data_IF_410316344914
#
_entry.id   IF_410316344914
#
_cell.length_a   1.000
_cell.length_b   1.000
_cell.length_c   1.000
_cell.angle_alpha   90.00
_cell.angle_beta   90.00
_cell.angle_gamma   90.00
#
_symmetry.space_group_name_H-M   'P 1'
#
loop_
_entity.id
_entity.type
_entity.pdbx_description
1 polymer ?
#
# COMPACT_ATOMS: atom_id res chain seq x y z
N UNK A 1 -18.89 75.27 -4.23
CA UNK A 1 -19.51 74.23 -5.17
C UNK A 1 -17.60 73.05 -5.29
N UNK A 2 -17.72 72.34 -4.79
CA UNK A 2 -16.57 71.31 -4.41
C UNK A 2 -16.87 70.10 -4.99
N UNK A 3 -16.18 69.48 -5.79
CA UNK A 3 -16.43 68.19 -6.70
C UNK A 3 -16.01 67.02 -6.42
N UNK A 4 -16.53 66.30 -5.30
CA UNK A 4 -15.79 64.67 -4.83
C UNK A 4 -15.27 63.78 -6.22
N UNK A 5 -14.52 63.68 -5.52
CA UNK A 5 -13.23 62.48 -6.17
C UNK A 5 -14.03 61.21 -5.84
N UNK A 6 -14.51 60.16 -6.55
CA UNK A 6 -14.61 59.01 -6.68
C UNK A 6 -13.06 58.54 -6.12
N UNK A 7 -12.78 57.50 -5.36
CA UNK A 7 -11.49 56.57 -5.59
C UNK A 7 -12.40 55.41 -5.84
N UNK A 8 -11.93 54.97 -6.75
CA UNK A 8 -11.88 53.35 -7.21
C UNK A 8 -11.24 52.15 -6.24
N UNK A 9 -11.86 51.80 -5.52
CA UNK A 9 -10.84 50.88 -4.79
C UNK A 9 -11.29 49.55 -6.18
N UNK A 10 -9.86 49.19 -6.55
CA UNK A 10 -9.71 47.92 -7.00
C UNK A 10 -9.10 46.78 -6.33
N UNK A 11 -10.23 45.97 -5.79
CA UNK A 11 -10.10 44.36 -5.00
C UNK A 11 -9.20 44.06 -5.97
N UNK A 12 -7.86 43.97 -5.43
CA UNK A 12 -7.14 42.45 -6.11
C UNK A 12 -7.87 41.32 -5.88
N UNK A 13 -8.21 40.05 -6.11
CA UNK A 13 -8.32 39.21 -5.47
C UNK A 13 -7.58 38.50 -6.23
N UNK A 14 -6.27 38.23 -5.11
CA UNK A 14 -5.31 37.07 -5.67
C UNK A 14 -6.21 35.59 -5.55
N UNK A 15 -5.97 35.26 -6.65
CA UNK A 15 -6.53 33.37 -6.77
C UNK A 15 -5.52 32.58 -6.29
N UNK A 16 -4.97 32.40 -5.25
CA UNK A 16 -3.84 31.47 -4.91
C UNK A 16 -4.06 29.97 -5.56
N UNK A 17 -4.01 30.23 -7.03
CA UNK A 17 -4.01 28.24 -7.46
C UNK A 17 -2.97 28.19 -6.37
N UNK A 18 -3.11 26.89 -5.57
CA UNK A 18 -2.63 26.12 -5.19
C UNK A 18 -2.26 24.86 -5.87
N UNK A 19 -1.10 25.08 -6.49
CA UNK A 19 -0.09 24.22 -7.34
C UNK A 19 -0.08 22.79 -6.29
N UNK A 20 -0.51 21.66 -6.75
CA UNK A 20 -0.25 20.98 -5.53
C UNK A 20 1.03 20.38 -5.47
N UNK A 21 1.78 20.76 -4.34
CA UNK A 21 3.49 20.74 -4.36
C UNK A 21 3.85 19.19 -4.50
N UNK A 22 4.16 18.67 -5.99
CA UNK A 22 4.70 17.07 -5.68
C UNK A 22 5.78 17.18 -4.84
N UNK A 23 5.55 16.18 -3.77
CA UNK A 23 6.37 16.00 -2.97
C UNK A 23 7.77 15.31 -3.88
N UNK A 24 8.72 16.39 -4.02
CA UNK A 24 9.92 15.48 -4.46
C UNK A 24 10.60 14.53 -4.38
N UNK A 25 10.63 13.46 -4.85
CA UNK A 25 11.59 12.12 -4.41
C UNK A 25 12.95 12.33 -4.10
N UNK A 26 13.42 12.04 -3.26
CA UNK A 26 14.52 12.31 -2.20
C UNK A 26 14.98 10.47 -2.55
N UNK A 27 16.70 10.77 -2.67
CA UNK A 27 17.24 9.69 -2.88
C UNK A 27 18.73 9.36 -1.69
N UNK A 28 18.74 8.27 -1.11
CA UNK A 28 20.09 7.75 -0.09
C UNK A 28 20.37 6.16 -1.21
N UNK A 29 21.52 5.97 -0.05
CA UNK A 29 22.51 4.81 -0.84
C UNK A 29 22.32 3.73 0.79
N UNK A 30 22.06 2.38 0.95
CA UNK A 30 22.56 1.26 1.80
C UNK A 30 22.97 0.40 1.05
N UNK A 31 24.39 -0.40 1.70
CA UNK A 31 24.78 -1.56 0.75
C UNK A 31 24.93 -1.22 -0.59
N UNK A 32 25.41 -0.15 -1.05
CA UNK A 32 24.82 0.37 -2.42
C UNK A 32 23.52 0.18 -3.17
N UNK A 33 22.66 -0.07 -2.76
CA UNK A 33 21.33 0.32 -3.12
C UNK A 33 20.78 1.47 -2.83
N UNK A 34 19.99 1.62 -4.00
CA UNK A 34 19.51 3.08 -3.74
C UNK A 34 18.04 2.45 -3.55
N UNK A 35 17.77 3.92 -2.12
CA UNK A 35 15.99 3.70 -1.48
C UNK A 35 15.52 5.64 -2.32
N UNK A 36 14.40 5.29 -3.31
CA UNK A 36 13.82 6.25 -3.20
C UNK A 36 12.85 6.78 -2.06
N UNK A 37 12.82 7.77 -1.42
CA UNK A 37 11.62 8.12 -0.74
C UNK A 37 11.23 9.35 -1.23
N UNK A 38 10.15 9.97 -0.63
CA UNK A 38 9.04 11.41 0.08
C UNK A 38 9.09 11.86 1.38
N UNK A 39 10.11 12.68 1.22
CA UNK A 39 9.81 13.30 2.78
C UNK A 39 8.39 13.43 3.50
N UNK A 40 8.43 13.24 4.64
CA UNK A 40 7.09 13.24 5.40
C UNK A 40 6.49 14.40 5.06
N UNK A 41 5.18 14.66 5.06
CA UNK A 41 4.47 16.22 4.79
C UNK A 41 4.39 16.68 5.57
N UNK A 42 4.68 16.24 7.03
CA UNK A 42 4.71 16.83 8.55
C UNK A 42 5.82 16.25 9.12
N UNK A 43 7.46 17.00 9.18
CA UNK A 43 8.36 16.49 9.89
C UNK A 43 7.97 17.02 11.57
N UNK A 44 7.50 15.80 12.12
CA UNK A 44 7.08 16.40 13.90
C UNK A 44 7.31 15.10 14.42
N UNK A 45 7.82 13.92 13.55
CA UNK A 45 8.32 12.65 14.18
C UNK A 45 7.05 11.80 14.11
N UNK A 46 6.20 11.69 14.40
CA UNK A 46 4.96 11.37 13.74
C UNK A 46 4.88 10.41 12.49
N UNK A 47 5.07 10.58 11.77
CA UNK A 47 5.07 10.08 10.61
C UNK A 47 5.41 8.44 10.28
N UNK A 48 4.90 7.97 9.64
CA UNK A 48 4.51 6.45 9.74
C UNK A 48 5.55 6.17 8.15
N UNK A 49 6.12 5.08 7.58
CA UNK A 49 7.02 4.38 6.51
C UNK A 49 5.75 3.45 6.09
N UNK A 50 5.57 3.54 4.43
CA UNK A 50 5.17 2.94 3.69
C UNK A 50 5.99 2.08 2.91
N UNK A 51 6.69 0.99 2.61
CA UNK A 51 7.69 0.43 2.03
C UNK A 51 6.77 0.56 0.60
N UNK A 52 7.19 0.42 -0.69
CA UNK A 52 6.20 0.55 -2.03
C UNK A 52 7.64 -0.71 -3.11
N UNK A 53 7.27 -1.98 -3.43
CA UNK A 53 8.40 -2.76 -3.98
C UNK A 53 7.74 -2.70 -5.50
N UNK A 54 8.39 -2.02 -6.20
CA UNK A 54 8.21 -2.36 -7.20
C UNK A 54 8.17 -3.51 -8.18
N UNK A 55 7.60 -3.89 -9.62
CA UNK A 55 7.72 -4.78 -10.38
C UNK A 55 9.20 -5.66 -10.17
N UNK A 56 10.10 -6.07 -11.46
CA UNK A 56 10.86 -7.05 -10.76
C UNK A 56 12.42 -6.13 -11.57
N UNK A 57 13.38 -5.79 -10.84
CA UNK A 57 14.35 -4.19 -11.51
C UNK A 57 14.13 -3.35 -11.49
N UNK A 58 12.47 -3.24 -11.18
CA UNK A 58 12.06 -1.70 -11.31
C UNK A 58 13.13 -0.79 -10.65
N UNK A 59 13.76 0.50 -10.65
CA UNK A 59 14.24 1.54 -9.53
C UNK A 59 13.04 1.89 -8.79
N UNK A 60 13.18 2.61 -7.82
CA UNK A 60 12.46 2.78 -6.54
C UNK A 60 11.77 3.94 -7.30
N UNK A 61 12.38 5.07 -7.67
CA UNK A 61 11.63 6.12 -8.56
C UNK A 61 10.70 5.86 -9.61
N UNK A 62 10.76 4.79 -10.20
CA UNK A 62 9.76 4.49 -10.89
C UNK A 62 8.37 3.83 -10.32
N UNK A 63 8.72 2.99 -9.57
CA UNK A 63 7.73 2.59 -8.51
C UNK A 63 6.87 3.81 -7.76
N UNK A 64 7.28 4.44 -6.99
CA UNK A 64 6.89 5.91 -6.23
C UNK A 64 6.11 5.97 -7.52
N UNK A 65 6.40 7.15 -8.89
CA UNK A 65 5.33 7.68 -9.54
C UNK A 65 4.56 6.48 -10.30
N UNK A 66 5.05 5.22 -10.12
CA UNK A 66 3.63 4.17 -11.04
C UNK A 66 2.38 4.15 -10.18
N UNK A 67 2.69 4.34 -8.68
CA UNK A 67 1.74 3.51 -7.36
C UNK A 67 0.94 4.44 -7.02
N UNK A 68 1.14 6.51 -7.64
CA UNK A 68 0.71 7.51 -7.10
C UNK A 68 -0.19 7.41 -6.01
N UNK A 69 1.09 6.71 -4.52
CA UNK A 69 0.44 7.13 -3.31
C UNK A 69 0.81 8.64 -2.58
N UNK A 70 0.92 9.19 -2.56
CA UNK A 70 1.18 10.75 -2.70
C UNK A 70 -0.07 11.25 -1.98
N UNK A 71 -0.97 11.00 -2.40
CA UNK A 71 -2.35 11.73 -1.68
C UNK A 71 -2.96 11.12 -0.51
N UNK A 72 -1.96 9.92 -0.58
CA UNK A 72 -2.52 9.24 1.06
C UNK A 72 -1.42 9.56 1.75
N UNK A 73 -0.08 9.86 1.45
CA UNK A 73 1.10 10.53 2.23
C UNK A 73 0.67 11.46 2.39
N UNK A 74 0.15 12.40 2.08
CA UNK A 74 -0.14 13.74 2.71
C UNK A 74 -1.45 13.56 3.68
N UNK A 75 -2.22 12.85 3.37
CA UNK A 75 -3.64 12.47 4.46
C UNK A 75 -3.03 11.85 5.64
N UNK A 76 -2.18 11.16 5.63
CA UNK A 76 -1.82 10.30 6.59
C UNK A 76 -0.27 10.26 7.22
N UNK A 77 0.36 11.41 6.93
CA UNK A 77 2.10 12.00 7.33
C UNK A 77 2.51 10.52 6.74
N UNK A 78 2.69 9.64 5.92
CA UNK A 78 3.29 9.06 5.58
C UNK A 78 4.91 9.29 4.90
N UNK A 79 6.20 9.03 4.67
CA UNK A 79 7.76 8.21 4.01
C UNK A 79 6.75 7.33 3.09
N UNK A 80 6.91 7.43 2.26
CA UNK A 80 7.29 6.34 0.63
C UNK A 80 7.91 6.51 0.41
N UNK A 81 8.99 4.85 0.89
CA UNK A 81 10.11 4.36 0.89
C UNK A 81 9.69 3.36 -0.37
N UNK A 82 10.60 3.45 -1.43
CA UNK A 82 11.08 2.00 -2.53
C UNK A 82 12.45 2.01 -3.15
N UNK A 83 12.51 0.51 -2.48
CA UNK A 83 14.19 0.03 -2.72
C UNK A 83 14.05 0.08 -4.48
N UNK A 84 15.68 -0.10 -4.90
CA UNK A 84 15.81 -0.17 -6.21
C UNK A 84 16.77 -1.42 -6.36
N UNK A 85 15.96 -2.88 -5.63
CA UNK A 85 16.70 -4.38 -5.84
C UNK A 85 16.96 -4.42 -6.76
N UNK A 86 17.58 -5.10 -7.26
CA UNK A 86 18.20 -5.71 -8.36
C UNK A 86 18.91 -6.87 -8.12
N UNK A 87 18.97 -8.29 -9.18
CA UNK A 87 19.58 -9.27 -9.04
C UNK A 87 19.46 -10.31 -7.75
N UNK A 88 19.90 -10.93 -7.67
CA UNK A 88 20.16 -11.91 -6.21
C UNK A 88 19.07 -12.45 -5.67
N UNK A 89 18.12 -12.84 -5.76
CA UNK A 89 17.00 -13.50 -5.35
C UNK A 89 17.17 -12.07 -4.18
N UNK A 90 16.78 -10.76 -4.48
CA UNK A 90 15.97 -9.53 -3.81
C UNK A 90 14.86 -9.94 -3.14
N UNK A 91 14.45 -11.12 -3.29
CA UNK A 91 12.61 -10.91 -2.63
C UNK A 91 12.68 -11.83 -1.29
N UNK A 92 14.01 -12.50 -0.95
CA UNK A 92 13.80 -13.37 -0.35
C UNK A 92 15.33 -12.09 1.17
N UNK A 93 14.49 -12.09 2.18
CA UNK A 93 14.78 -11.02 3.07
C UNK A 93 16.13 -11.72 3.82
N UNK A 94 15.89 -13.00 4.21
CA UNK A 94 17.04 -13.30 4.46
C UNK A 94 18.38 -13.54 4.59
N UNK A 95 18.70 -13.27 2.87
CA UNK A 95 19.52 -13.00 2.47
C UNK A 95 20.47 -11.87 2.54
N UNK A 96 20.13 -11.12 1.78
CA UNK A 96 20.59 -9.50 2.28
C UNK A 96 19.69 -8.11 2.18
N UNK A 97 18.63 -8.43 1.57
CA UNK A 97 17.45 -7.30 1.12
C UNK A 97 17.17 -6.65 2.48
N UNK A 98 16.57 -8.09 3.43
CA UNK A 98 16.20 -7.55 4.52
C UNK A 98 16.59 -6.87 5.20
N UNK A 99 17.61 -7.05 5.40
CA UNK A 99 18.88 -6.56 6.46
C UNK A 99 19.48 -4.83 5.83
N UNK A 100 19.26 -4.51 4.27
CA UNK A 100 19.40 -3.55 3.51
C UNK A 100 18.13 -2.61 4.13
N UNK A 101 16.88 -3.46 3.31
CA UNK A 101 16.21 -2.17 4.15
C UNK A 101 15.32 -1.78 5.32
N UNK A 102 15.89 -2.90 6.78
CA UNK A 102 15.86 -2.32 7.97
C UNK A 102 16.84 -1.38 8.09
N UNK A 103 18.66 -1.22 7.33
CA UNK A 103 19.34 -0.18 7.59
C UNK A 103 18.64 1.16 7.01
N UNK A 104 17.93 1.06 5.79
CA UNK A 104 17.32 2.36 5.42
C UNK A 104 16.46 2.94 6.36
N UNK A 105 15.12 1.94 6.57
CA UNK A 105 14.17 2.36 7.64
C UNK A 105 14.86 3.53 9.02
N UNK A 106 16.06 2.87 9.19
CA UNK A 106 17.13 2.90 10.34
C UNK A 106 17.48 4.18 10.42
N UNK A 107 17.76 4.62 8.81
CA UNK A 107 18.36 5.86 8.27
C UNK A 107 17.42 7.00 8.62
N UNK A 108 15.77 6.88 8.12
CA UNK A 108 14.64 7.65 7.89
C UNK A 108 14.05 7.81 8.96
N UNK A 109 14.05 7.01 10.25
CA UNK A 109 13.98 7.02 11.47
C UNK A 109 14.43 7.79 12.08
N UNK A 110 15.70 7.71 11.92
CA UNK A 110 17.27 8.85 12.64
C UNK A 110 16.84 10.31 11.86
N UNK A 111 17.19 10.47 10.48
CA UNK A 111 16.87 11.62 10.01
C UNK A 111 15.61 12.49 10.25
N UNK A 112 14.50 11.70 10.76
CA UNK A 112 13.23 12.64 11.17
C UNK A 112 12.90 12.33 12.24
N UNK A 113 13.51 11.63 13.26
CA UNK A 113 13.20 11.40 14.47
C UNK A 113 12.44 10.84 14.89
N UNK A 114 11.63 9.75 14.03
CA UNK A 114 10.52 8.88 13.86
C UNK A 114 10.19 8.18 15.05
N UNK A 115 8.68 7.84 15.95
CA UNK A 115 8.36 7.43 16.69
C UNK A 115 8.73 5.90 16.44
N UNK A 116 8.94 4.83 17.11
CA UNK A 116 8.53 3.31 16.63
C UNK A 116 7.22 3.47 16.32
N UNK A 117 6.95 2.77 15.27
CA UNK A 117 5.91 2.41 14.10
C UNK A 117 6.01 1.06 13.66
N UNK A 118 4.69 0.72 13.14
CA UNK A 118 4.98 -0.68 12.51
C UNK A 118 4.79 -0.35 10.59
N UNK A 119 5.42 -1.00 9.95
CA UNK A 119 5.76 -0.55 8.76
C UNK A 119 4.11 -0.84 7.89
N UNK A 120 4.08 -0.29 6.68
CA UNK A 120 3.29 -0.48 5.63
C UNK A 120 4.08 -0.90 4.31
N UNK A 121 3.36 -2.46 3.80
CA UNK A 121 4.09 -2.97 2.73
C UNK A 121 3.00 -2.97 1.46
N UNK A 122 3.60 -3.22 0.21
CA UNK A 122 2.81 -2.85 -0.97
C UNK A 122 3.79 -3.15 -2.25
N UNK A 123 3.28 -4.49 -2.83
CA UNK A 123 4.20 -4.40 -4.18
C UNK A 123 3.27 -5.24 -5.33
N UNK A 124 3.94 -5.03 -6.40
CA UNK A 124 3.26 -5.58 -7.67
C UNK A 124 4.45 -6.56 -8.27
N UNK A 125 3.90 -8.07 -8.92
CA UNK A 125 4.78 -8.79 -9.29
C UNK A 125 5.88 -9.51 -7.92
N UNK A 126 7.43 -9.17 -8.76
CA UNK A 126 8.58 -9.71 -8.00
C UNK A 126 8.43 -8.70 -6.74
N UNK A 127 7.72 -7.30 -6.24
CA UNK A 127 7.78 -6.69 -5.71
C UNK A 127 6.46 -7.13 -4.33
N UNK A 128 5.36 -7.73 -5.24
CA UNK A 128 4.63 -8.55 -4.07
C UNK A 128 5.19 -9.71 -3.48
N UNK A 129 6.14 -10.43 -4.04
CA UNK A 129 6.97 -11.65 -3.70
C UNK A 129 8.13 -10.98 -2.50
N UNK A 130 8.30 -9.68 -2.80
CA UNK A 130 9.01 -8.73 -1.51
C UNK A 130 7.84 -8.65 -0.41
N UNK A 131 6.88 -8.02 -1.20
CA UNK A 131 5.78 -7.98 0.26
C UNK A 131 5.20 -9.17 1.17
N UNK A 132 5.29 -9.69 0.01
CA UNK A 132 4.65 -11.49 1.01
C UNK A 132 6.08 -11.51 1.80
N UNK A 133 7.19 -12.10 1.29
CA UNK A 133 7.99 -12.81 1.81
C UNK A 133 8.47 -11.90 3.31
N UNK A 134 8.97 -10.05 2.77
CA UNK A 134 9.18 -9.72 4.16
C UNK A 134 7.98 -9.84 4.96
N UNK A 135 6.71 -9.74 4.71
CA UNK A 135 5.73 -9.64 5.96
C UNK A 135 6.25 -10.92 6.77
N UNK A 136 6.12 -12.25 6.04
CA UNK A 136 6.13 -13.31 6.71
C UNK A 136 7.79 -13.57 7.68
N UNK A 137 9.15 -12.68 7.44
CA UNK A 137 9.99 -12.75 7.50
C UNK A 137 10.13 -11.40 9.11
N UNK A 138 9.27 -10.62 9.04
CA UNK A 138 9.03 -9.55 10.29
C UNK A 138 7.60 -9.37 10.49
N UNK A 139 6.74 -10.04 11.11
CA UNK A 139 5.35 -10.21 10.57
C UNK A 139 4.91 -9.19 12.47
N UNK A 140 5.88 -8.94 13.30
CA UNK A 140 5.56 -8.45 14.55
C UNK A 140 5.94 -6.63 13.87
N UNK A 141 6.85 -6.63 13.12
CA UNK A 141 7.03 -5.05 12.22
C UNK A 141 6.06 -4.91 11.47
N UNK A 142 5.08 -5.30 10.79
CA UNK A 142 4.50 -5.23 9.94
C UNK A 142 2.88 -4.61 10.31
N UNK A 143 2.52 -3.75 9.92
CA UNK A 143 1.08 -3.16 10.14
C UNK A 143 0.02 -3.41 9.45
N UNK A 144 0.30 -4.04 7.92
CA UNK A 144 -0.75 -4.18 6.95
C UNK A 144 0.02 -4.62 5.31
N UNK A 145 -0.14 -5.88 4.81
CA UNK A 145 0.67 -5.88 3.44
C UNK A 145 -0.44 -5.95 2.53
N UNK A 146 0.17 -6.07 1.28
CA UNK A 146 -0.45 -6.11 -0.01
C UNK A 146 0.00 -6.43 -1.12
N UNK A 147 -0.40 -7.20 -2.02
CA UNK A 147 0.24 -7.67 -3.67
C UNK A 147 -0.45 -7.81 -4.45
N UNK A 148 -0.16 -7.67 -5.54
CA UNK A 148 -0.99 -7.73 -6.47
C UNK A 148 0.06 -8.52 -7.67
N UNK A 149 -0.37 -9.59 -8.72
CA UNK A 149 0.26 -10.44 -9.25
C UNK A 149 1.28 -11.15 -8.74
N UNK A 150 1.49 -11.41 -7.44
CA UNK A 150 2.56 -12.34 -7.10
C UNK A 150 2.51 -13.63 -7.50
N UNK A 151 3.77 -14.17 -6.81
CA UNK A 151 4.24 -15.68 -7.81
C UNK A 151 4.61 -16.54 -6.76
N UNK A 152 5.52 -15.96 -5.43
CA UNK A 152 5.88 -16.51 -4.44
C UNK A 152 5.65 -15.92 -3.37
N UNK A 153 5.00 -16.88 -2.32
CA UNK A 153 4.91 -16.35 -0.84
C UNK A 153 5.11 -17.84 0.05
N UNK A 154 5.38 -17.31 1.20
CA UNK A 154 5.90 -18.07 2.32
C UNK A 154 5.53 -19.13 2.28
N UNK A 155 6.52 -20.17 2.34
CA UNK A 155 6.01 -21.92 2.57
C UNK A 155 4.76 -22.03 3.97
N UNK A 156 5.43 -21.44 5.01
CA UNK A 156 4.87 -21.44 5.94
C UNK A 156 3.85 -20.01 6.78
N UNK A 157 2.50 -20.60 6.95
CA UNK A 157 1.68 -19.59 6.96
C UNK A 157 1.80 -18.77 8.60
N UNK A 158 2.58 -17.79 8.85
CA UNK A 158 2.59 -16.93 9.96
C UNK A 158 1.59 -16.06 9.67
N UNK A 159 0.23 -16.30 10.26
CA UNK A 159 -0.48 -15.40 10.38
C UNK A 159 -0.50 -14.08 11.87
N UNK A 160 -0.12 -13.03 11.59
CA UNK A 160 -0.15 -11.92 12.49
C UNK A 160 -1.54 -10.94 12.50
N UNK A 161 -1.85 -10.17 13.58
CA UNK A 161 -3.15 -9.42 14.00
C UNK A 161 -2.67 -8.46 12.14
N UNK A 162 -1.80 -8.28 11.19
CA UNK A 162 -1.71 -7.51 10.48
C UNK A 162 -2.63 -8.19 9.11
N UNK A 163 -3.75 -6.99 8.75
CA UNK A 163 -4.53 -7.59 7.60
C UNK A 163 -3.72 -7.48 5.98
N UNK A 164 -4.11 -8.65 4.84
CA UNK A 164 -3.45 -8.10 3.83
C UNK A 164 -4.55 -7.86 3.18
N UNK A 165 -4.24 -7.18 1.63
CA UNK A 165 -4.80 -7.34 0.42
C UNK A 165 -4.29 -8.42 -0.31
N UNK A 166 -4.90 -9.36 -1.25
CA UNK A 166 -4.42 -10.18 -2.37
C UNK A 166 -4.97 -9.83 -3.73
N UNK A 167 -4.24 -9.47 -4.52
CA UNK A 167 -5.00 -9.03 -5.85
C UNK A 167 -4.05 -9.90 -7.22
N UNK A 168 -5.31 -10.31 -8.47
CA UNK A 168 -4.55 -10.76 -9.47
C UNK A 168 -5.24 -10.76 -10.88
N UNK A 169 -4.58 -10.44 -11.82
CA UNK A 169 -5.34 -10.86 -13.40
C UNK A 169 -5.71 -12.11 -13.23
N UNK A 170 -7.18 -12.40 -13.88
CA UNK A 170 -7.68 -13.08 -14.43
C UNK A 170 -7.18 -14.48 -15.05
N UNK A 171 -6.66 -13.63 -16.66
CA UNK A 171 -5.86 -13.91 -17.44
C UNK A 171 -4.37 -14.69 -17.11
N UNK A 172 -3.83 -13.92 -15.64
CA UNK A 172 -2.44 -14.40 -15.02
C UNK A 172 -2.27 -15.75 -14.27
N UNK A 173 -2.36 -16.68 -15.34
CA UNK A 173 -3.10 -18.15 -14.74
C UNK A 173 -1.98 -18.71 -13.19
N UNK A 174 -0.99 -18.72 -13.77
CA UNK A 174 -0.18 -19.24 -12.73
C UNK A 174 -0.15 -18.50 -11.71
N UNK A 175 0.21 -17.22 -11.58
CA UNK A 175 -0.19 -16.14 -10.33
C UNK A 175 -1.40 -16.33 -9.78
N UNK A 176 -2.29 -16.02 -10.46
CA UNK A 176 -3.57 -17.20 -9.63
C UNK A 176 -3.64 -18.03 -9.01
N UNK A 177 -3.38 -19.19 -9.50
CA UNK A 177 -3.27 -20.66 -8.95
C UNK A 177 -2.65 -20.22 -8.15
N UNK A 178 -1.59 -19.68 -7.96
CA UNK A 178 -0.60 -19.82 -6.31
C UNK A 178 -1.13 -19.06 -5.86
N UNK A 179 -1.72 -17.69 -6.27
CA UNK A 179 -2.43 -16.45 -4.91
C UNK A 179 -3.54 -17.29 -4.31
N UNK A 180 -4.33 -17.84 -5.14
CA UNK A 180 -5.71 -18.70 -4.37
C UNK A 180 -5.37 -20.04 -3.26
N UNK A 181 -4.28 -20.64 -3.86
CA UNK A 181 -3.69 -21.37 -2.93
C UNK A 181 -3.43 -20.87 -1.49
N UNK A 182 -2.62 -19.86 -1.75
CA UNK A 182 -1.95 -18.73 -0.07
C UNK A 182 -3.20 -18.60 0.24
N UNK A 183 -4.37 -17.89 -0.50
CA UNK A 183 -5.21 -17.30 -0.18
C UNK A 183 -6.21 -18.28 1.07
N UNK A 184 -6.46 -19.27 0.56
CA UNK A 184 -7.40 -20.41 0.99
C UNK A 184 -6.37 -20.51 2.41
N UNK A 185 -5.28 -21.08 2.32
CA UNK A 185 -4.14 -21.56 3.17
C UNK A 185 -4.11 -20.66 4.17
N UNK A 186 -4.12 -18.94 4.06
CA UNK A 186 -4.00 -18.25 4.86
C UNK A 186 -5.36 -17.91 6.11
N UNK A 187 -6.25 -17.81 5.21
CA UNK A 187 -7.84 -18.16 5.67
C UNK A 187 -8.32 -19.40 6.77
N UNK A 188 -8.01 -20.43 6.40
CA UNK A 188 -7.49 -21.48 7.23
C UNK A 188 -6.61 -20.99 8.29
N UNK A 189 -6.40 -20.76 8.80
CA UNK A 189 -5.18 -20.27 9.82
C UNK A 189 -5.79 -18.86 10.52
N UNK A 190 -6.80 -18.39 10.55
CA UNK A 190 -7.76 -17.28 10.62
C UNK A 190 -7.14 -15.76 10.13
N UNK A 191 -6.25 -16.10 8.91
CA UNK A 191 -5.87 -14.52 8.53
C UNK A 191 -6.83 -13.47 7.91
N UNK A 192 -6.61 -12.14 8.36
CA UNK A 192 -8.01 -11.05 7.80
C UNK A 192 -7.19 -10.61 6.61
N UNK A 193 -8.00 -11.36 5.16
CA UNK A 193 -7.30 -10.87 3.57
C UNK A 193 -8.31 -10.56 2.85
N UNK A 194 -8.08 -9.29 2.33
CA UNK A 194 -9.19 -9.50 1.19
C UNK A 194 -8.69 -9.65 0.08
N UNK A 195 -9.33 -10.34 -0.89
CA UNK A 195 -9.50 -10.87 -2.34
C UNK A 195 -10.25 -10.28 -3.80
N UNK A 196 -9.13 -10.05 -4.54
CA UNK A 196 -9.90 -9.33 -5.55
C UNK A 196 -9.09 -10.04 -6.73
N UNK A 197 -10.15 -10.62 -7.64
CA UNK A 197 -9.69 -10.98 -9.46
C UNK A 197 -9.99 -9.81 -10.06
N UNK A 198 -9.68 -9.52 -11.43
CA UNK A 198 -9.24 -8.19 -12.09
C UNK A 198 -9.37 -8.83 -13.46
N UNK A 199 -9.94 -8.22 -14.48
CA UNK A 199 -10.18 -8.54 -15.74
C UNK A 199 -8.06 -8.39 -16.20
N UNK A 200 -8.03 -9.17 -17.54
CA UNK A 200 -6.87 -9.03 -17.72
C UNK A 200 -5.47 -9.66 -17.10
N UNK A 201 -4.55 -9.61 -17.55
CA UNK A 201 -3.65 -10.60 -17.45
C UNK A 201 -2.51 -10.12 -16.02
N UNK A 202 -1.18 -10.27 -16.70
CA UNK A 202 0.17 -9.84 -15.40
C UNK A 202 0.19 -8.74 -15.45
N UNK A 203 -0.39 -7.64 -14.94
CA UNK A 203 -0.37 -6.18 -15.65
C UNK A 203 -0.68 -5.27 -13.99
N UNK A 204 -0.43 -3.78 -14.14
CA UNK A 204 -1.17 -2.96 -12.39
C UNK A 204 -1.83 -1.85 -13.20
N UNK A 205 -2.89 -2.18 -13.00
CA UNK A 205 -4.16 -1.28 -13.54
C UNK A 205 -4.29 -0.19 -12.79
N UNK A 206 -5.10 0.68 -13.25
CA UNK A 206 -5.56 1.59 -12.34
C UNK A 206 -6.45 1.48 -11.16
N UNK A 207 -6.99 0.62 -11.57
CA UNK A 207 -8.64 0.36 -10.34
C UNK A 207 -7.58 -0.79 -9.64
N UNK A 208 -6.46 -1.60 -9.88
CA UNK A 208 -6.07 -2.20 -8.92
C UNK A 208 -5.45 -1.17 -7.73
N UNK A 209 -4.74 -0.39 -8.61
CA UNK A 209 -4.04 0.93 -7.24
C UNK A 209 -5.28 1.46 -6.56
N UNK A 210 -5.63 2.13 -7.32
CA UNK A 210 -7.50 2.63 -6.63
C UNK A 210 -7.84 1.87 -5.23
N UNK A 211 -8.14 0.26 -5.48
CA UNK A 211 -8.54 -0.83 -4.39
C UNK A 211 -7.57 -0.50 -3.37
N UNK A 212 -6.07 -0.37 -3.69
CA UNK A 212 -4.73 -0.38 -2.91
C UNK A 212 -5.03 0.72 -1.85
N UNK A 213 -4.95 1.76 -2.53
CA UNK A 213 -5.56 3.05 -1.96
C UNK A 213 -6.05 3.48 -0.74
N UNK A 214 -7.29 3.18 -1.43
CA UNK A 214 -8.47 3.11 -0.88
C UNK A 214 -8.44 1.69 0.93
N UNK A 215 -7.88 1.00 0.59
CA UNK A 215 -7.50 0.06 1.44
C UNK A 215 -6.82 0.49 2.56
N UNK A 216 -5.58 1.24 2.34
CA UNK A 216 -4.59 1.35 3.13
C UNK A 216 -5.42 2.88 3.94
N UNK A 217 -6.30 3.45 2.88
CA UNK A 217 -6.99 4.94 3.60
C UNK A 217 -7.86 4.20 4.97
N UNK A 218 -8.38 2.76 4.57
CA UNK A 218 -9.38 2.95 5.90
C UNK A 218 -8.68 2.72 6.58
N UNK A 219 -7.25 1.53 6.58
CA UNK A 219 -6.84 1.11 7.89
C UNK A 219 -5.68 2.17 8.42
N UNK A 220 -5.51 3.27 7.56
CA UNK A 220 -4.44 4.42 8.29
C UNK A 220 -5.53 5.34 8.81
N UNK A 221 -6.89 5.38 8.36
CA UNK A 221 -8.00 5.93 9.07
C UNK A 221 -8.81 4.92 10.60
N UNK A 222 -8.41 3.62 10.86
CA UNK A 222 -8.56 3.11 11.96
C UNK A 222 -9.71 2.72 11.71
N UNK A 223 -10.66 2.69 10.47
CA UNK A 223 -12.06 2.37 10.20
C UNK A 223 -12.27 0.67 10.47
N UNK A 224 -13.34 0.94 11.43
CA UNK A 224 -13.62 -0.60 11.55
C UNK A 224 -14.18 -1.19 10.43
N UNK A 225 -14.47 -2.96 10.56
CA UNK A 225 -15.01 -3.41 9.33
C UNK A 225 -16.85 -3.22 9.07
N UNK A 226 -17.13 -2.41 8.23
CA UNK A 226 -18.97 -2.27 8.20
C UNK A 226 -19.62 -3.23 7.09
N UNK A 227 -19.14 -4.04 6.39
CA UNK A 227 -19.37 -4.86 5.57
C UNK A 227 -18.34 -6.14 5.51
N UNK A 228 -19.03 -7.49 4.72
CA UNK A 228 -18.51 -8.73 4.14
C UNK A 228 -18.70 -8.74 2.77
N UNK A 229 -18.24 -8.82 2.30
CA UNK A 229 -18.00 -9.31 0.91
C UNK A 229 -17.59 -10.52 0.53
N UNK A 230 -18.41 -11.54 -0.11
CA UNK A 230 -18.20 -13.05 -0.45
C UNK A 230 -17.35 -13.38 -1.86
N UNK A 231 -16.44 -13.88 -1.56
CA UNK A 231 -15.44 -14.38 -2.99
C UNK A 231 -16.67 -14.31 -4.65
N UNK A 232 -17.09 -15.56 -4.23
CA UNK A 232 -17.46 -16.16 -6.15
C UNK A 232 -18.92 -15.47 -5.99
N UNK A 233 -19.71 -14.99 -5.15
CA UNK A 233 -20.84 -14.70 -5.14
C UNK A 233 -20.66 -12.57 -5.44
N UNK A 234 -19.92 -12.44 -5.14
CA UNK A 234 -19.82 -10.64 -4.68
C UNK A 234 -21.15 -10.30 -3.98
N UNK A 235 -21.47 -11.06 -3.23
CA UNK A 235 -22.56 -10.90 -2.26
C UNK A 235 -22.35 -9.85 -1.41
N UNK A 236 -22.72 -9.10 -0.53
CA UNK A 236 -22.98 -8.02 0.23
C UNK A 236 -23.27 -7.91 1.43
N UNK A 237 -22.49 -8.37 2.62
CA UNK A 237 -23.59 -8.32 4.06
C UNK A 237 -23.16 -7.25 5.12
N UNK A 238 -23.74 -6.67 6.11
CA UNK A 238 -23.17 -5.68 6.60
C UNK A 238 -22.65 -6.69 8.11
N UNK A 239 -21.44 -6.32 8.65
CA UNK A 239 -20.50 -6.95 9.76
C UNK A 239 -21.12 -7.55 11.04
N UNK A 240 -22.53 -6.88 10.87
CA UNK A 240 -23.46 -8.21 11.87
C UNK A 240 -23.92 -9.26 11.23
N UNK A 241 -24.18 -9.21 9.89
CA UNK A 241 -24.10 -10.95 9.52
C UNK A 241 -23.25 -11.67 9.16
N UNK A 242 -22.16 -11.18 9.31
CA UNK A 242 -20.66 -11.74 9.23
C UNK A 242 -20.62 -13.33 8.85
N UNK A 243 -21.52 -14.41 10.34
CA UNK A 243 -21.62 -15.53 9.51
C UNK A 243 -22.59 -16.53 8.80
N UNK A 244 -23.36 -15.75 7.76
CA UNK A 244 -23.95 -16.05 6.57
C UNK A 244 -22.85 -16.14 5.53
N UNK A 245 -22.07 -15.71 5.25
CA UNK A 245 -20.34 -15.91 4.67
C UNK A 245 -19.93 -16.98 5.15
N UNK A 246 -18.93 -18.14 4.72
CA UNK A 246 -18.51 -18.95 5.57
C UNK A 246 -17.09 -18.33 5.82
N UNK A 247 -16.15 -18.28 6.28
CA UNK A 247 -15.06 -17.78 7.12
C UNK A 247 -14.21 -17.88 6.14
N UNK A 248 -13.68 -18.64 4.77
CA UNK A 248 -13.28 -18.85 3.75
C UNK A 248 -13.12 -18.40 2.56
N UNK A 249 -14.23 -17.68 2.57
CA UNK A 249 -14.89 -16.66 1.67
C UNK A 249 -14.99 -14.87 1.70
N UNK A 250 -14.91 -14.66 3.13
CA UNK A 250 -14.98 -13.63 3.53
C UNK A 250 -13.90 -12.31 3.13
N UNK A 251 -14.32 -10.87 2.87
CA UNK A 251 -13.48 -10.37 2.18
C UNK A 251 -13.96 -9.07 3.86
N UNK A 252 -13.37 -8.77 4.51
CA UNK A 252 -13.73 -7.57 5.41
C UNK A 252 -13.77 -6.21 4.73
N UNK A 253 -14.79 -5.28 4.66
CA UNK A 253 -15.04 -3.82 3.90
C UNK A 253 -14.80 -2.90 4.65
N UNK A 254 -13.85 -2.29 4.55
CA UNK A 254 -13.93 -1.28 6.06
C UNK A 254 -15.12 0.31 5.67
N UNK A 255 -15.01 0.66 4.11
CA UNK A 255 -15.86 1.76 3.67
C UNK A 255 -17.16 1.41 2.69
N UNK A 256 -17.69 1.91 2.36
CA UNK A 256 -18.78 1.97 1.09
C UNK A 256 -18.01 2.65 -0.22
N UNK A 257 -16.67 2.84 -0.02
CA UNK A 257 -16.12 3.27 -1.46
C UNK A 257 -14.98 1.85 -1.65
N UNK A 258 -14.64 1.28 -0.70
CA UNK A 258 -13.85 0.25 -0.72
C UNK A 258 -14.38 -0.81 -1.05
N UNK A 259 -15.88 -1.04 -0.70
CA UNK A 259 -17.08 -1.73 -1.18
C UNK A 259 -16.93 -1.73 -2.28
N UNK A 260 -17.45 -0.49 -2.96
CA UNK A 260 -17.45 -0.23 -4.42
C UNK A 260 -16.75 -0.68 -5.34
N UNK A 261 -15.39 -0.43 -4.85
CA UNK A 261 -14.06 -0.76 -5.66
C UNK A 261 -13.95 -2.11 -5.62
N UNK A 262 -14.52 -2.96 -4.40
CA UNK A 262 -14.10 -4.45 -4.79
C UNK A 262 -15.05 -5.15 -5.24
N UNK A 263 -16.66 -4.45 -5.41
CA UNK A 263 -17.96 -5.30 -6.18
C UNK A 263 -17.86 -4.98 -7.59
N UNK A 264 -16.88 -3.80 -8.02
CA UNK A 264 -16.44 -3.93 -9.58
C UNK A 264 -15.63 -4.79 -10.38
#
# INVERSE_FOLDING_TARGET
MGKAREMNRFLLQVFLLSVPLLLSAAIFQVDEIDFHFTPPPVNNGTARIMVLFGGRNWPGNKTLQTYRFDSLARKHNLILLSPSFRDRNYWDPEQWSGKTLKRAVAELVKQYHLKPHKLYFYGYSAGGQCSALFYAWMPEQVAAWGVHACGVYPPEIRVSSAPALLTCGVEDSERLAISRFFLYRYREHGGKLIWKIYPGGHELTREVLALARTWFDDLLSNKVIRSYGEDDTGRIVPASAEKSIEAEFRNPLYSTELQELWNK
#
